data_IF_989511902429
#
_entry.id   IF_989511902429
#
_cell.length_a   1.000
_cell.length_b   1.000
_cell.length_c   1.000
_cell.angle_alpha   90.00
_cell.angle_beta   90.00
_cell.angle_gamma   90.00
#
_symmetry.space_group_name_H-M   'P 1'
#
loop_
_entity.id
_entity.type
_entity.pdbx_description
1 polymer ?
#
# COMPACT_ATOMS: atom_id res chain seq x y z
N UNK A 1 -3.35 -72.14 43.23
CA UNK A 1 -2.46 -73.38 42.24
C UNK A 1 -2.35 -72.85 40.78
N UNK A 2 -1.38 -72.90 39.85
CA UNK A 2 -1.67 -72.50 38.42
C UNK A 2 -1.57 -71.18 37.74
N UNK A 3 -0.49 -70.81 37.38
CA UNK A 3 -0.34 -69.65 36.51
C UNK A 3 -0.28 -70.63 35.08
N UNK A 4 -1.05 -68.83 34.21
CA UNK A 4 -0.52 -69.11 32.95
C UNK A 4 -0.04 -67.15 32.73
N UNK A 5 0.66 -66.72 31.65
CA UNK A 5 1.12 -65.74 31.01
C UNK A 5 0.04 -64.83 29.79
N UNK A 6 0.59 -64.06 29.39
CA UNK A 6 0.29 -63.22 27.95
C UNK A 6 -0.95 -62.85 28.36
N UNK A 7 -1.27 -61.26 27.15
CA UNK A 7 -0.15 -60.78 26.69
C UNK A 7 -0.21 -58.76 26.78
N UNK A 8 0.59 -58.70 26.16
CA UNK A 8 0.79 -57.08 25.81
C UNK A 8 0.14 -56.12 25.09
N UNK A 9 -0.63 -55.59 24.97
CA UNK A 9 -1.09 -54.59 24.07
C UNK A 9 -0.80 -53.00 24.85
N UNK A 10 0.02 -52.44 23.72
CA UNK A 10 0.59 -50.90 24.05
C UNK A 10 -0.67 -50.47 23.11
N UNK A 11 -1.67 -49.91 23.67
CA UNK A 11 -2.35 -49.02 23.37
C UNK A 11 -1.22 -47.93 22.75
N UNK A 12 -1.24 -47.46 21.29
CA UNK A 12 -0.29 -46.16 20.62
C UNK A 12 -1.22 -44.74 20.89
N UNK A 13 -0.46 -43.98 21.97
CA UNK A 13 -1.43 -42.76 21.51
C UNK A 13 -0.97 -42.48 20.43
N UNK A 14 -1.91 -41.84 19.23
CA UNK A 14 -1.36 -41.33 17.98
C UNK A 14 -1.89 -39.82 18.87
N UNK A 15 -0.94 -38.89 19.06
CA UNK A 15 -0.47 -37.86 18.72
C UNK A 15 -0.53 -37.43 17.59
N UNK A 16 -1.68 -36.89 16.78
CA UNK A 16 -2.43 -36.25 15.76
C UNK A 16 -1.17 -35.10 15.46
N UNK A 17 -0.05 -34.72 15.12
CA UNK A 17 0.47 -33.65 15.04
C UNK A 17 -0.06 -32.65 13.70
N UNK A 18 -0.85 -32.03 14.03
CA UNK A 18 -1.18 -31.02 12.94
C UNK A 18 -0.10 -30.25 12.77
N UNK A 19 0.74 -30.49 12.01
CA UNK A 19 1.75 -29.49 11.40
C UNK A 19 -0.10 -28.54 10.21
N UNK A 20 0.59 -27.27 11.38
CA UNK A 20 -0.24 -26.26 10.41
C UNK A 20 0.89 -25.95 9.66
N UNK A 21 0.86 -26.29 8.69
CA UNK A 21 2.01 -25.29 7.32
C UNK A 21 1.02 -24.12 7.05
N UNK A 22 1.75 -23.34 7.53
CA UNK A 22 1.15 -22.05 7.10
C UNK A 22 2.03 -21.71 5.79
N UNK A 23 1.43 -22.39 5.06
CA UNK A 23 1.54 -22.00 3.48
C UNK A 23 1.24 -20.16 3.57
N UNK A 24 2.57 -19.56 3.51
CA UNK A 24 2.58 -17.80 3.24
C UNK A 24 2.05 -17.89 1.82
N UNK A 25 0.70 -17.61 1.46
CA UNK A 25 0.50 -17.96 0.01
C UNK A 25 1.03 -16.39 -0.57
N UNK A 26 2.44 -16.55 -0.74
CA UNK A 26 2.83 -15.15 -1.78
C UNK A 26 1.81 -15.17 -2.95
N UNK A 27 1.28 -13.84 -2.58
CA UNK A 27 0.26 -13.72 -3.60
C UNK A 27 0.79 -13.87 -5.02
N UNK A 28 0.43 -14.47 -5.92
CA UNK A 28 0.38 -15.05 -7.16
C UNK A 28 0.46 -13.58 -7.73
N UNK A 29 2.14 -13.31 -8.29
CA UNK A 29 2.50 -11.99 -8.90
C UNK A 29 0.93 -11.47 -9.82
N UNK A 30 0.48 -10.38 -9.74
CA UNK A 30 -0.69 -10.12 -10.28
C UNK A 30 -2.23 -10.03 -9.73
N UNK A 31 -2.49 -10.82 -8.88
CA UNK A 31 -3.29 -10.96 -7.88
C UNK A 31 -3.77 -9.73 -6.61
N UNK A 32 -2.94 -9.09 -6.41
CA UNK A 32 -2.66 -7.79 -5.64
C UNK A 32 -3.63 -6.78 -6.83
N UNK A 33 -2.80 -6.24 -7.93
CA UNK A 33 -3.30 -5.93 -8.83
C UNK A 33 -4.86 -5.86 -9.12
N UNK A 34 -5.53 -7.00 -9.59
CA UNK A 34 -6.72 -7.18 -9.68
C UNK A 34 -7.81 -6.38 -8.68
N UNK A 35 -7.73 -7.04 -7.24
CA UNK A 35 -8.01 -6.14 -5.57
C UNK A 35 -7.54 -5.05 -5.65
N UNK A 36 -6.74 -4.89 -6.35
CA UNK A 36 -6.32 -2.99 -5.87
C UNK A 36 -7.36 -1.90 -6.89
N UNK A 37 -7.61 -2.66 -8.51
CA UNK A 37 -8.40 -2.27 -9.32
C UNK A 37 -9.61 -2.84 -9.00
N UNK A 38 -10.68 -3.56 -8.46
CA UNK A 38 -11.85 -3.64 -8.31
C UNK A 38 -11.97 -2.64 -7.09
N UNK A 39 -11.21 -2.79 -6.02
CA UNK A 39 -10.92 -1.87 -5.34
C UNK A 39 -11.39 -0.37 -5.14
N UNK A 40 -10.78 -0.10 -6.36
CA UNK A 40 -10.81 1.54 -6.81
C UNK A 40 -12.29 1.98 -7.85
N UNK A 41 -12.14 0.74 -8.27
CA UNK A 41 -14.06 0.78 -9.07
C UNK A 41 -15.07 0.52 -8.29
N UNK A 42 -14.71 0.21 -7.05
CA UNK A 42 -16.02 0.25 -6.23
C UNK A 42 -16.14 1.40 -5.34
N UNK A 43 -15.16 1.95 -5.23
CA UNK A 43 -14.97 3.20 -4.88
C UNK A 43 -15.31 4.77 -5.18
N UNK A 44 -15.82 4.14 -6.94
CA UNK A 44 -15.57 5.15 -8.05
C UNK A 44 -14.63 6.20 -8.12
N UNK A 45 -13.35 6.38 -7.47
CA UNK A 45 -12.25 7.16 -7.15
C UNK A 45 -11.29 6.71 -8.72
N UNK A 46 -12.27 6.34 -9.34
CA UNK A 46 -11.82 6.03 -11.13
C UNK A 46 -13.44 5.91 -11.31
N UNK A 47 -12.96 6.47 -12.98
CA UNK A 47 -14.35 6.78 -13.65
C UNK A 47 -14.64 6.32 -15.28
N UNK A 48 -14.58 5.44 -15.23
CA UNK A 48 -14.57 4.50 -16.36
C UNK A 48 -15.36 4.84 -17.08
N UNK A 49 -16.54 5.08 -17.09
CA UNK A 49 -17.38 6.13 -17.96
C UNK A 49 -17.16 6.99 -18.80
N UNK A 50 -16.21 7.54 -18.18
CA UNK A 50 -15.82 9.57 -18.76
C UNK A 50 -14.38 9.45 -19.05
N UNK A 51 -13.48 8.80 -18.60
CA UNK A 51 -12.05 8.38 -18.52
C UNK A 51 -11.50 7.11 -18.89
N UNK A 52 -10.33 7.17 -19.21
CA UNK A 52 -9.39 5.68 -19.45
C UNK A 52 -8.42 5.91 -18.40
N UNK A 53 -8.73 5.05 -17.69
CA UNK A 53 -7.37 4.35 -17.08
C UNK A 53 -6.42 4.17 -17.43
N UNK A 54 -4.91 4.75 -17.31
CA UNK A 54 -3.43 4.45 -18.36
C UNK A 54 -2.90 4.27 -17.44
N UNK A 55 -2.52 4.28 -16.00
CA UNK A 55 -1.68 4.12 -15.00
C UNK A 55 -2.53 3.57 -13.81
N UNK A 56 -1.99 2.50 -13.08
CA UNK A 56 -2.15 2.70 -11.45
C UNK A 56 -0.80 1.52 -10.88
N UNK A 57 -0.31 1.75 -10.01
CA UNK A 57 1.01 1.32 -9.17
C UNK A 57 0.65 1.26 -7.87
N UNK A 58 0.72 0.29 -7.01
CA UNK A 58 1.21 0.29 -5.79
C UNK A 58 2.58 0.77 -5.30
N UNK A 59 2.38 1.71 -4.27
CA UNK A 59 3.73 2.26 -4.41
C UNK A 59 4.21 1.76 -2.73
N UNK A 60 3.35 1.68 -2.09
CA UNK A 60 4.14 0.83 -0.90
C UNK A 60 2.68 0.51 0.06
N UNK A 61 3.22 0.26 1.85
CA UNK A 61 2.43 0.39 2.62
C UNK A 61 2.93 1.32 3.28
N UNK A 62 1.92 2.29 3.73
CA UNK A 62 2.53 2.78 5.14
C UNK A 62 1.66 1.98 6.78
N UNK A 63 2.55 2.37 7.40
CA UNK A 63 2.52 1.53 8.56
C UNK A 63 2.63 2.05 9.70
N UNK A 64 1.01 1.88 11.03
CA UNK A 64 1.07 2.96 11.53
C UNK A 64 0.02 2.43 12.72
N UNK A 65 0.09 2.64 14.28
CA UNK A 65 -0.85 2.70 15.17
C UNK A 65 -1.59 0.80 15.02
N UNK A 66 -0.65 -0.04 14.27
CA UNK A 66 -1.27 -1.69 13.83
C UNK A 66 -2.20 -1.77 13.10
N UNK A 67 -2.24 -0.55 12.34
CA UNK A 67 -2.59 -0.71 11.06
C UNK A 67 -1.61 -0.64 9.62
N UNK A 68 -2.58 -0.96 8.99
CA UNK A 68 -1.92 -1.36 7.44
C UNK A 68 -2.37 -0.29 6.33
N UNK A 69 -2.04 0.84 5.77
CA UNK A 69 -2.51 1.21 4.70
C UNK A 69 -1.83 1.18 3.18
N UNK A 70 -3.00 1.31 2.20
CA UNK A 70 -1.96 0.70 0.78
C UNK A 70 -1.94 2.58 0.22
N UNK A 71 -0.92 2.50 -0.62
CA UNK A 71 -0.76 3.69 -1.21
C UNK A 71 -0.90 3.53 -2.33
N UNK A 72 -1.71 4.15 -3.37
CA UNK A 72 -2.16 3.65 -5.16
C UNK A 72 -1.67 4.97 -5.64
N UNK A 73 -0.97 4.98 -6.83
CA UNK A 73 -0.50 5.95 -7.75
C UNK A 73 -1.63 5.32 -8.56
N UNK A 74 -2.41 6.31 -9.05
CA UNK A 74 -3.73 6.41 -10.08
C UNK A 74 -3.94 7.27 -11.35
N UNK A 75 -3.45 6.82 -12.77
CA UNK A 75 -3.87 8.23 -13.58
C UNK A 75 -4.73 7.68 -15.01
N UNK A 76 -5.42 8.75 -14.81
CA UNK A 76 -6.67 8.83 -15.62
C UNK A 76 -6.93 9.80 -16.95
N UNK A 77 -7.28 9.37 -18.05
CA UNK A 77 -6.81 10.65 -18.72
C UNK A 77 -8.17 10.89 -19.88
N UNK A 78 -8.27 12.33 -19.51
CA UNK A 78 -9.81 12.11 -20.69
C UNK A 78 -9.67 12.17 -21.80
N UNK A 79 -10.21 11.61 -22.36
CA UNK A 79 -10.61 11.12 -24.03
C UNK A 79 -10.62 12.67 -24.60
N UNK A 80 -10.33 12.04 -26.16
CA UNK A 80 -11.01 13.19 -27.03
C UNK A 80 -10.28 14.60 -27.41
N UNK A 81 -9.46 15.13 -26.01
CA UNK A 81 -8.51 16.22 -26.11
C UNK A 81 -7.43 16.35 -26.96
N UNK A 82 -7.59 17.47 -27.08
CA UNK A 82 -6.15 18.03 -28.32
C UNK A 82 -4.83 17.45 -27.69
N UNK A 83 -5.35 17.93 -26.66
CA UNK A 83 -3.84 17.26 -25.53
C UNK A 83 -4.19 16.46 -24.33
N UNK A 84 -3.42 15.70 -24.21
CA UNK A 84 -3.96 13.98 -23.40
C UNK A 84 -3.74 14.77 -22.05
N UNK A 85 -4.96 15.22 -20.97
CA UNK A 85 -4.83 15.84 -19.88
C UNK A 85 -5.24 14.62 -19.03
N UNK A 86 -4.04 14.09 -18.05
CA UNK A 86 -4.24 13.51 -17.03
C UNK A 86 -4.89 13.50 -15.95
N UNK A 87 -5.75 13.05 -14.85
CA UNK A 87 -6.01 13.25 -13.74
C UNK A 87 -5.13 12.32 -13.24
N UNK A 88 -4.04 12.85 -12.33
CA UNK A 88 -3.57 12.18 -11.29
C UNK A 88 -3.42 11.92 -9.97
N UNK A 89 -3.42 11.31 -8.86
CA UNK A 89 -4.09 10.80 -7.74
C UNK A 89 -3.43 9.81 -6.98
N UNK A 90 -3.22 10.17 -5.89
CA UNK A 90 -2.43 9.18 -4.81
C UNK A 90 -3.89 9.02 -4.05
N UNK A 91 -4.03 7.88 -4.02
CA UNK A 91 -5.15 6.60 -3.67
C UNK A 91 -4.78 5.88 -1.93
N UNK A 92 -5.11 6.30 -0.77
CA UNK A 92 -4.90 5.69 0.07
C UNK A 92 -6.31 4.78 0.70
N UNK A 93 -5.90 3.57 0.63
CA UNK A 93 -6.91 2.61 1.19
C UNK A 93 -6.78 1.82 2.86
N UNK A 94 -7.54 1.64 3.65
CA UNK A 94 -7.35 0.68 4.50
C UNK A 94 -7.18 -0.53 4.27
N UNK A 95 -7.18 -1.72 5.53
CA UNK A 95 -6.88 -2.97 5.00
C UNK A 95 -8.35 -3.45 5.02
N UNK A 96 -9.40 -3.01 4.56
CA UNK A 96 -10.42 -3.13 4.29
C UNK A 96 -10.99 -2.84 2.70
N UNK A 97 -10.02 -2.54 2.13
CA UNK A 97 -9.78 -1.97 0.75
C UNK A 97 -10.57 -0.52 0.80
N UNK A 98 -11.21 0.53 1.88
CA UNK A 98 -11.58 1.44 2.03
C UNK A 98 -11.40 2.41 1.61
N UNK A 99 -11.66 3.59 0.50
CA UNK A 99 -11.01 4.75 0.54
C UNK A 99 -10.97 5.57 1.40
N UNK A 100 -10.02 6.18 2.04
CA UNK A 100 -9.30 6.91 3.63
C UNK A 100 -9.22 8.40 2.63
N UNK A 101 -8.68 8.50 1.51
CA UNK A 101 -7.79 9.18 0.69
C UNK A 101 -7.99 9.55 -0.72
N UNK A 102 -8.09 10.83 -1.37
CA UNK A 102 -8.08 11.21 -2.54
C UNK A 102 -7.16 12.41 -2.96
N UNK A 103 -5.72 12.26 -3.05
CA UNK A 103 -4.68 13.87 -3.30
C UNK A 103 -4.26 13.88 -4.75
N UNK A 104 -5.34 15.10 -5.53
CA UNK A 104 -4.62 15.00 -6.91
C UNK A 104 -3.09 15.75 -6.55
N UNK A 105 -2.52 15.46 -7.61
CA UNK A 105 -1.25 15.86 -7.73
C UNK A 105 -0.90 16.14 -9.31
N UNK A 106 -0.17 17.02 -9.69
CA UNK A 106 0.13 17.77 -11.23
C UNK A 106 1.36 16.82 -11.49
N UNK A 107 2.52 17.32 -10.81
CA UNK A 107 3.94 16.62 -10.65
C UNK A 107 4.46 15.95 -9.59
N UNK A 108 4.05 15.59 -8.59
CA UNK A 108 3.85 15.42 -7.39
C UNK A 108 4.17 13.70 -7.07
N UNK A 109 4.75 13.12 -7.87
CA UNK A 109 4.72 11.83 -7.74
C UNK A 109 4.79 10.80 -6.48
N UNK A 110 4.13 10.01 -5.92
CA UNK A 110 4.38 9.14 -4.92
C UNK A 110 5.70 8.38 -5.08
N UNK A 111 7.03 8.22 -3.74
CA UNK A 111 7.51 7.20 -4.93
C UNK A 111 8.12 6.62 -3.51
N UNK A 112 7.95 6.58 -2.30
CA UNK A 112 8.19 5.65 -1.09
C UNK A 112 7.26 5.48 0.06
N UNK A 113 6.79 4.59 0.69
CA UNK A 113 6.49 4.18 1.74
C UNK A 113 7.70 4.50 2.55
N UNK A 114 7.34 4.82 4.04
CA UNK A 114 8.34 4.23 4.97
C UNK A 114 7.62 4.48 6.71
N UNK A 115 7.47 3.79 7.43
CA UNK A 115 6.95 4.17 8.26
C UNK A 115 5.31 4.23 8.18
N UNK A 116 5.32 5.72 9.02
CA UNK A 116 3.92 6.24 8.48
C UNK A 116 3.78 7.34 7.62
N UNK A 117 5.15 7.45 7.08
CA UNK A 117 5.21 8.54 5.67
C UNK A 117 5.72 8.15 4.53
N UNK A 118 4.64 8.96 3.64
CA UNK A 118 4.61 8.72 1.94
C UNK A 118 5.67 10.04 1.59
N UNK A 119 6.72 9.53 0.67
CA UNK A 119 7.87 10.64 0.26
C UNK A 119 7.31 10.65 -1.05
N UNK A 120 7.08 12.43 -1.95
CA UNK A 120 7.16 12.65 -3.04
C UNK A 120 8.02 13.06 -3.70
N UNK A 121 7.81 13.32 -5.30
CA UNK A 121 8.30 14.13 -5.80
C UNK A 121 7.76 15.19 -5.89
N UNK A 122 8.99 16.26 -5.91
CA UNK A 122 8.39 17.58 -5.50
C UNK A 122 7.47 18.04 -4.46
N UNK A 123 7.06 19.27 -4.01
CA UNK A 123 6.66 19.46 -3.20
C UNK A 123 5.03 20.12 -3.60
N UNK A 124 4.06 19.28 -2.74
CA UNK A 124 3.01 18.73 -2.75
C UNK A 124 1.84 20.06 -2.08
N UNK A 125 1.02 20.56 -2.39
CA UNK A 125 0.24 21.43 -1.44
C UNK A 125 -1.16 20.68 -1.14
N UNK A 126 -1.46 20.04 0.14
CA UNK A 126 -2.43 19.62 0.80
C UNK A 126 -3.55 20.92 1.35
N UNK A 127 -4.41 20.64 0.63
CA UNK A 127 -5.77 21.67 1.02
C UNK A 127 -6.89 20.49 1.96
N UNK A 128 -6.36 20.56 3.20
CA UNK A 128 -6.94 19.81 4.66
C UNK A 128 -8.17 20.19 4.13
N UNK A 129 -9.20 19.48 5.04
CA UNK A 129 -10.61 19.57 4.55
C UNK A 129 -10.49 20.56 5.96
N UNK A 130 -9.87 20.17 6.77
CA UNK A 130 -9.54 21.66 8.15
C UNK A 130 -9.75 22.89 7.71
N UNK A 131 -10.37 23.53 7.43
CA UNK A 131 -10.60 25.26 6.96
C UNK A 131 -9.92 26.34 7.56
N UNK A 132 -9.06 25.44 8.89
CA UNK A 132 -8.21 26.69 9.20
C UNK A 132 -6.66 26.42 9.33
N UNK A 133 -6.10 25.57 8.18
CA UNK A 133 -4.95 25.30 7.85
C UNK A 133 -4.62 25.78 6.38
N UNK A 134 -4.12 27.05 6.03
CA UNK A 134 -3.79 27.46 4.36
C UNK A 134 -2.48 26.12 4.33
N UNK A 135 -2.66 25.97 2.89
CA UNK A 135 -1.64 24.59 2.61
C UNK A 135 -0.30 24.45 3.25
N UNK A 136 0.22 24.03 3.68
CA UNK A 136 1.17 23.58 3.87
C UNK A 136 2.01 22.88 2.99
N UNK A 137 2.99 23.05 2.14
CA UNK A 137 3.85 23.09 0.83
C UNK A 137 5.03 21.84 1.76
N UNK A 138 4.94 21.02 0.62
CA UNK A 138 6.38 19.88 1.18
C UNK A 138 6.34 18.69 -0.15
N UNK A 139 7.45 17.90 0.20
CA UNK A 139 7.59 16.54 -0.17
C UNK A 139 7.20 15.67 0.76
N UNK A 140 6.86 15.96 1.82
CA UNK A 140 6.53 14.34 2.76
C UNK A 140 5.38 14.57 3.84
N UNK A 141 4.44 13.27 3.28
CA UNK A 141 3.00 13.24 3.93
C UNK A 141 3.51 12.55 5.11
N UNK A 142 2.53 12.97 6.42
CA UNK A 142 2.92 11.70 7.61
C UNK A 142 1.49 11.93 7.76
N UNK A 143 1.39 10.62 7.88
CA UNK A 143 -0.10 9.82 8.36
C UNK A 143 -0.48 9.53 10.23
N UNK A 144 -1.32 9.71 10.10
CA UNK A 144 -2.11 9.78 11.55
C UNK A 144 -3.32 9.51 11.77
N UNK A 145 -3.75 8.96 13.56
CA UNK A 145 -5.27 8.78 13.56
C UNK A 145 -5.66 7.54 12.75
N UNK A 146 -4.88 6.69 12.45
CA UNK A 146 -4.87 5.44 11.67
C UNK A 146 -5.28 5.97 10.27
N UNK A 147 -4.37 6.88 9.77
CA UNK A 147 -4.66 7.10 8.46
C UNK A 147 -5.83 8.50 8.19
N UNK A 148 -6.51 8.83 9.29
CA UNK A 148 -7.80 9.49 8.68
C UNK A 148 -6.89 10.89 8.52
N UNK A 149 -5.93 11.80 9.53
CA UNK A 149 -4.90 13.01 9.39
C UNK A 149 -3.85 12.63 8.70
N UNK A 150 -3.74 13.76 8.07
CA UNK A 150 -2.53 14.07 6.86
C UNK A 150 -1.72 15.07 7.21
N UNK A 151 -0.31 15.32 7.65
CA UNK A 151 -0.06 16.50 7.58
C UNK A 151 1.20 16.64 6.94
N UNK A 152 1.96 17.62 6.28
CA UNK A 152 2.54 17.57 5.49
C UNK A 152 4.38 18.33 5.62
N UNK A 153 5.04 17.86 5.96
CA UNK A 153 6.55 18.58 5.92
C UNK A 153 7.36 18.48 4.82
N UNK A 154 8.66 18.75 5.01
CA UNK A 154 10.15 19.20 3.80
C UNK A 154 10.95 18.27 4.36
N UNK A 155 11.81 17.32 3.83
CA UNK A 155 12.63 16.54 4.01
C UNK A 155 13.75 16.74 2.88
N UNK A 156 14.98 16.05 2.48
CA UNK A 156 15.51 16.48 1.65
C UNK A 156 16.08 15.18 0.97
N UNK A 157 16.03 14.83 -0.26
CA UNK A 157 16.48 13.33 -1.15
C UNK A 157 17.38 12.92 -0.57
N UNK A 158 18.71 13.58 -0.52
CA UNK A 158 19.93 12.73 0.60
C UNK A 158 19.89 12.31 1.81
N UNK A 159 18.86 12.40 2.21
CA UNK A 159 18.89 11.97 3.71
C UNK A 159 17.86 11.17 3.37
N UNK A 160 17.39 10.84 2.47
CA UNK A 160 16.26 9.22 2.40
C UNK A 160 16.67 8.20 1.37
N UNK A 161 17.89 8.58 0.70
CA UNK A 161 18.55 7.05 -0.18
C UNK A 161 19.35 6.68 0.83
N UNK A 162 18.98 5.24 1.00
CA UNK A 162 19.96 3.96 1.39
C UNK A 162 21.36 4.60 0.79
N UNK A 163 22.41 4.31 1.95
CA UNK A 163 23.84 4.88 1.05
C UNK A 163 24.02 3.52 0.17
N UNK A 164 23.82 4.19 -1.30
CA UNK A 164 24.20 3.12 -2.12
C UNK A 164 25.01 3.58 -2.98
N UNK A 165 26.41 2.68 -1.80
CA UNK A 165 27.69 2.51 -2.25
C UNK A 165 27.24 1.05 -3.11
N UNK A 166 26.45 0.98 -4.29
CA UNK A 166 26.42 0.28 -5.29
C UNK A 166 27.57 0.30 -5.88
N UNK A 167 28.45 -0.51 -5.30
CA UNK A 167 29.88 -1.30 -5.93
C UNK A 167 29.84 -1.67 -7.46
N UNK A 168 29.91 -0.93 -8.07
CA UNK A 168 29.90 -0.44 -9.87
C UNK A 168 30.73 -2.05 -9.93
N UNK A 169 30.43 -3.41 -10.03
CA UNK A 169 31.40 -4.36 -10.70
C UNK A 169 31.65 -4.29 -11.97
N UNK A 170 32.34 -3.84 -12.41
CA UNK A 170 32.98 -3.32 -13.84
C UNK A 170 33.20 -4.81 -14.42
N UNK A 171 32.50 -4.88 -15.58
CA UNK A 171 32.64 -6.53 -15.84
C UNK A 171 34.62 -6.95 -16.26
#
# INVERSE_FOLDING_TARGET
>A
MKCKRTACALSPLIIICFLICSASDIPKLGQERHIFYEALKRSEVINPAELVLTHFSHIGNLHMEGEVLYVLDVREIIPDMAAPRGLNKIVILNKNLEVLHVIRYIDERPLRCDGNTLLLFGDIIIHTIDKHINGYEGNLLIFSDKGKKISVGRTKWNKLLPNTNLERKTP
#
